data_IF_865832889963
#
_entry.id   IF_865832889963
#
_cell.length_a   1.000
_cell.length_b   1.000
_cell.length_c   1.000
_cell.angle_alpha   90.00
_cell.angle_beta   90.00
_cell.angle_gamma   90.00
#
_symmetry.space_group_name_H-M   'P 1'
#
loop_
_entity.id
_entity.type
_entity.pdbx_description
1 polymer ?
#
# COMPACT_ATOMS: atom_id res chain seq x y z
N UNK A 1 -3.37 -6.02 24.65
CA UNK A 1 -2.36 -5.50 23.45
C UNK A 1 -3.21 -4.11 22.55
N UNK A 2 -2.00 -3.48 21.60
CA UNK A 2 -2.95 -2.12 20.89
C UNK A 2 -3.86 -2.95 19.92
N UNK A 3 -3.66 -3.99 19.26
CA UNK A 3 -4.26 -4.69 17.91
C UNK A 3 -4.97 -5.91 18.56
N UNK A 4 -6.08 -6.10 17.51
CA UNK A 4 -7.20 -7.31 17.89
C UNK A 4 -6.65 -8.32 16.85
N UNK A 5 -6.12 -9.38 17.23
CA UNK A 5 -5.33 -10.50 16.87
C UNK A 5 -6.01 -11.35 16.25
N UNK A 6 -7.56 -11.79 16.68
CA UNK A 6 -8.35 -12.42 16.43
C UNK A 6 -8.27 -14.04 17.03
N UNK A 7 -7.60 -13.92 18.09
CA UNK A 7 -6.95 -15.32 18.23
C UNK A 7 -7.85 -16.71 18.65
N UNK A 8 -8.73 -16.56 19.07
CA UNK A 8 -10.32 -17.40 18.84
C UNK A 8 -10.62 -18.06 17.45
N UNK A 9 -10.98 -16.63 16.97
CA UNK A 9 -10.77 -17.48 15.74
C UNK A 9 -9.57 -17.58 14.73
N UNK A 10 -8.75 -17.40 15.06
CA UNK A 10 -7.20 -18.16 14.63
C UNK A 10 -7.46 -20.03 15.05
N UNK A 11 -7.67 -19.98 16.42
CA UNK A 11 -7.88 -21.19 16.52
C UNK A 11 -9.10 -22.36 15.87
N UNK A 12 -10.19 -21.49 15.68
CA UNK A 12 -10.97 -21.97 15.05
C UNK A 12 -10.62 -22.57 13.68
N UNK A 13 -10.32 -21.49 12.86
CA UNK A 13 -10.10 -21.82 11.36
C UNK A 13 -9.01 -22.99 11.24
N UNK A 14 -7.80 -23.20 12.42
CA UNK A 14 -6.69 -23.66 12.60
C UNK A 14 -7.24 -25.42 12.49
N UNK A 15 -8.45 -25.81 13.37
CA UNK A 15 -9.26 -26.88 13.75
C UNK A 15 -10.38 -27.22 12.15
N UNK A 16 -10.85 -26.06 12.15
CA UNK A 16 -11.99 -26.55 10.47
C UNK A 16 -10.73 -26.91 9.54
N UNK A 17 -9.79 -26.47 9.43
CA UNK A 17 -8.68 -27.41 8.14
C UNK A 17 -8.15 -28.21 8.40
N UNK A 18 -7.89 -28.74 9.83
CA UNK A 18 -7.05 -29.58 10.42
C UNK A 18 -6.06 -29.52 10.00
N UNK A 19 -5.27 -28.18 10.14
CA UNK A 19 -3.94 -28.03 9.93
C UNK A 19 -2.85 -28.09 11.18
N UNK A 20 -2.15 -28.81 10.89
CA UNK A 20 -0.60 -29.67 12.07
C UNK A 20 0.41 -28.41 11.96
N UNK A 21 0.61 -28.15 11.02
CA UNK A 21 1.62 -26.95 10.78
C UNK A 21 1.46 -25.58 10.25
N UNK A 22 1.68 -24.74 11.18
CA UNK A 22 1.02 -23.27 10.27
C UNK A 22 2.10 -22.41 10.66
N UNK A 23 2.51 -21.71 9.29
CA UNK A 23 3.10 -20.51 9.17
C UNK A 23 2.54 -19.39 9.32
N UNK A 24 3.07 -17.98 10.74
CA UNK A 24 2.60 -17.38 11.08
C UNK A 24 3.35 -16.04 9.98
N UNK A 25 2.48 -15.25 9.36
CA UNK A 25 3.42 -14.08 8.24
C UNK A 25 2.69 -12.56 9.17
N UNK A 26 3.44 -11.72 9.30
CA UNK A 26 3.41 -10.31 10.25
C UNK A 26 3.93 -9.12 9.12
N UNK A 27 2.85 -8.50 9.10
CA UNK A 27 4.08 -7.33 8.54
C UNK A 27 4.81 -6.51 9.69
N UNK A 28 5.76 -6.30 9.21
CA UNK A 28 7.14 -5.34 10.14
C UNK A 28 6.74 -4.66 11.45
N UNK A 29 5.78 -3.73 11.74
CA UNK A 29 4.97 -3.45 12.73
C UNK A 29 4.08 -4.37 13.16
N UNK A 30 4.09 -5.35 13.32
CA UNK A 30 3.41 -6.25 13.74
C UNK A 30 4.22 -7.90 14.65
N UNK A 31 5.30 -7.63 13.67
CA UNK A 31 6.24 -8.99 13.93
C UNK A 31 6.69 -9.11 15.77
N UNK A 32 6.87 -8.21 16.44
CA UNK A 32 6.91 -7.62 17.42
C UNK A 32 6.28 -8.47 18.21
N UNK A 33 4.40 -9.17 18.10
CA UNK A 33 3.89 -9.42 19.06
C UNK A 33 3.81 -10.97 18.53
N UNK A 34 4.46 -11.60 17.74
CA UNK A 34 4.75 -12.86 17.43
C UNK A 34 4.77 -13.23 18.20
N UNK A 35 5.67 -13.75 19.05
CA UNK A 35 6.36 -14.87 19.70
C UNK A 35 5.16 -14.86 20.74
N UNK A 36 4.49 -13.63 21.30
CA UNK A 36 3.69 -14.01 22.38
C UNK A 36 2.33 -14.56 22.23
N UNK A 37 1.57 -14.45 20.42
CA UNK A 37 0.94 -14.89 19.85
C UNK A 37 0.84 -16.13 19.71
N UNK A 38 2.60 -16.78 19.14
CA UNK A 38 2.70 -18.28 18.97
C UNK A 38 2.14 -19.20 20.47
N UNK A 39 2.94 -18.72 21.59
CA UNK A 39 2.90 -18.62 22.95
C UNK A 39 1.33 -19.14 23.57
N UNK A 40 0.89 -18.06 23.41
CA UNK A 40 -1.03 -18.38 23.53
C UNK A 40 -1.87 -19.27 22.71
N UNK A 41 -1.14 -19.23 20.91
CA UNK A 41 -1.72 -20.24 20.74
C UNK A 41 -1.24 -21.67 20.73
N UNK A 42 -0.28 -21.96 21.03
CA UNK A 42 0.39 -23.29 22.11
C UNK A 42 -0.33 -23.52 23.18
N UNK A 43 -0.65 -22.68 23.98
CA UNK A 43 -1.63 -23.03 24.57
C UNK A 43 -3.36 -23.68 24.43
N UNK A 44 -3.51 -23.13 23.48
CA UNK A 44 -4.86 -23.67 22.68
C UNK A 44 -4.56 -24.99 22.35
N UNK A 45 -3.73 -25.16 21.21
CA UNK A 45 -3.38 -25.75 20.34
C UNK A 45 -2.13 -26.41 20.13
N UNK A 46 -2.06 -27.61 21.08
CA UNK A 46 -0.39 -28.09 21.65
C UNK A 46 0.18 -28.83 20.55
N UNK A 47 -0.77 -29.55 20.06
CA UNK A 47 -0.43 -30.36 18.80
C UNK A 47 -0.42 -30.02 17.86
N UNK A 48 -0.14 -28.81 17.47
CA UNK A 48 0.25 -27.61 16.09
C UNK A 48 1.59 -27.20 16.19
N UNK A 49 2.33 -27.58 15.59
CA UNK A 49 3.81 -26.70 14.89
C UNK A 49 3.57 -25.68 14.59
N UNK A 50 3.90 -24.61 15.51
CA UNK A 50 3.63 -22.76 14.59
C UNK A 50 5.23 -22.37 14.52
N UNK A 51 5.21 -21.83 13.16
CA UNK A 51 6.73 -21.31 12.16
C UNK A 51 6.18 -19.73 12.36
N UNK A 52 7.18 -18.87 12.41
CA UNK A 52 6.75 -17.70 12.48
C UNK A 52 8.09 -17.39 11.01
N UNK A 53 7.30 -16.45 10.19
CA UNK A 53 8.06 -15.73 9.00
C UNK A 53 8.55 -15.23 9.60
N UNK A 54 10.22 -15.11 9.37
CA UNK A 54 11.25 -14.24 9.46
C UNK A 54 11.49 -13.16 8.34
N UNK A 55 11.30 -13.42 7.07
CA UNK A 55 10.61 -12.31 5.67
C UNK A 55 10.15 -11.57 6.23
N UNK A 56 10.40 -10.14 5.31
CA UNK A 56 9.51 -8.93 4.93
C UNK A 56 8.23 -8.79 4.63
N UNK A 57 7.12 -8.59 4.76
CA UNK A 57 5.96 -8.39 4.67
C UNK A 57 5.59 -7.36 4.81
N UNK A 58 5.06 -6.65 3.01
CA UNK A 58 4.53 -5.62 3.05
C UNK A 58 3.17 -4.94 2.93
N UNK A 59 2.47 -6.43 2.30
CA UNK A 59 1.29 -6.55 2.44
C UNK A 59 0.51 -7.48 1.72
N UNK A 60 -0.80 -7.87 1.95
CA UNK A 60 -1.13 -9.07 0.93
C UNK A 60 -0.71 -9.62 -0.60
N UNK A 61 -0.48 -8.73 -0.82
CA UNK A 61 0.48 -8.72 -2.71
C UNK A 61 1.62 -9.73 -2.27
N UNK A 62 2.22 -9.92 -1.22
CA UNK A 62 3.47 -10.65 -0.38
C UNK A 62 3.53 -11.75 0.39
N UNK A 63 2.01 -12.71 0.06
CA UNK A 63 1.71 -13.96 0.87
C UNK A 63 2.81 -15.10 0.77
N UNK A 64 3.34 -15.47 1.69
CA UNK A 64 4.71 -16.32 1.74
C UNK A 64 4.51 -17.68 1.83
N UNK A 65 4.16 -18.09 0.36
CA UNK A 65 3.84 -19.12 -0.26
C UNK A 65 5.16 -19.97 -0.50
N UNK A 66 5.56 -19.69 -1.27
CA UNK A 66 6.95 -20.38 -1.35
C UNK A 66 7.81 -20.77 -0.03
N UNK A 67 7.91 -19.79 0.71
CA UNK A 67 7.99 -20.32 2.22
C UNK A 67 7.65 -21.32 2.75
N UNK A 68 6.08 -21.18 3.00
CA UNK A 68 5.15 -22.35 3.34
C UNK A 68 5.31 -23.48 3.04
N UNK A 69 5.91 -23.48 1.46
CA UNK A 69 5.55 -24.94 0.69
C UNK A 69 7.35 -25.80 1.35
N UNK A 70 8.39 -24.70 1.54
CA UNK A 70 9.67 -25.12 2.02
C UNK A 70 9.87 -25.75 3.28
N UNK A 71 8.93 -24.73 4.08
CA UNK A 71 8.70 -25.41 5.52
C UNK A 71 7.65 -26.61 5.91
N UNK A 72 6.89 -27.36 4.89
CA UNK A 72 6.05 -27.75 4.67
C UNK A 72 4.98 -27.62 5.90
N UNK A 73 4.76 -26.57 5.78
CA UNK A 73 3.56 -25.84 6.47
C UNK A 73 2.08 -26.45 5.82
N UNK A 74 0.46 -26.00 6.34
CA UNK A 74 -0.53 -27.06 5.69
C UNK A 74 -1.48 -25.74 5.67
N UNK A 75 -0.92 -24.23 6.37
CA UNK A 75 -1.82 -23.27 6.43
C UNK A 75 -1.03 -21.82 6.78
N UNK A 76 -0.92 -20.98 5.92
CA UNK A 76 -0.70 -19.45 6.14
C UNK A 76 -1.69 -18.87 7.14
N UNK A 77 -1.49 -18.08 7.94
CA UNK A 77 -2.29 -17.14 8.41
C UNK A 77 -1.71 -15.82 8.44
N UNK A 78 -1.99 -14.79 7.67
CA UNK A 78 -1.45 -13.82 7.24
C UNK A 78 -2.11 -12.34 8.12
N UNK A 79 -1.79 -12.23 9.01
CA UNK A 79 -1.88 -10.79 9.56
C UNK A 79 -1.75 -9.10 9.29
N UNK A 80 -2.72 -8.61 9.48
CA UNK A 80 -2.45 -7.38 9.32
C UNK A 80 -3.03 -6.46 8.08
N UNK A 81 -3.33 -7.31 7.24
CA UNK A 81 -4.14 -7.05 5.88
C UNK A 81 -5.56 -7.97 5.49
N UNK A 82 -6.32 -7.21 4.04
CA UNK A 82 -7.28 -7.52 3.68
C UNK A 82 -6.58 -8.48 2.72
N UNK A 83 -7.35 -9.50 2.19
CA UNK A 83 -7.31 -10.44 0.42
C UNK A 83 -7.27 -9.14 -0.26
N UNK A 84 -5.88 -9.29 -1.02
CA UNK A 84 -5.64 -8.89 -1.95
C UNK A 84 -6.42 -8.52 -3.40
N UNK A 85 -6.86 -7.85 -4.32
CA UNK A 85 -7.51 -6.93 -5.07
C UNK A 85 -7.31 -8.13 -6.32
N UNK A 86 -5.80 -8.13 -6.58
CA UNK A 86 -5.33 -8.64 -7.72
C UNK A 86 -5.00 -9.69 -7.84
N UNK A 87 -4.88 -10.59 -6.34
CA UNK A 87 -4.17 -11.87 -6.11
C UNK A 87 -5.03 -12.50 -5.40
N UNK A 88 -5.53 -13.72 -5.44
CA UNK A 88 -5.67 -14.71 -4.70
C UNK A 88 -5.12 -15.67 -4.46
N UNK A 89 -4.51 -15.96 -2.91
CA UNK A 89 -4.07 -17.08 -2.28
C UNK A 89 -3.46 -18.25 -3.54
N UNK A 90 -3.14 -19.36 -3.75
CA UNK A 90 -2.69 -20.47 -4.25
C UNK A 90 -2.40 -21.73 -2.81
N UNK A 91 -2.04 -20.90 -1.81
CA UNK A 91 -1.70 -21.74 -1.39
C UNK A 91 -2.69 -21.69 0.41
N UNK A 92 -3.39 -22.58 0.94
CA UNK A 92 -4.10 -22.22 2.03
C UNK A 92 -3.92 -20.77 3.14
N UNK A 93 -4.51 -19.71 2.98
CA UNK A 93 -4.18 -18.93 3.68
C UNK A 93 -5.58 -18.19 4.64
N UNK A 94 -5.23 -17.71 5.72
CA UNK A 94 -6.49 -16.91 6.32
C UNK A 94 -5.77 -15.47 6.72
N UNK A 95 -6.92 -14.67 6.66
CA UNK A 95 -6.42 -13.20 7.03
C UNK A 95 -7.09 -12.67 8.20
N UNK A 96 -6.01 -12.38 8.67
CA UNK A 96 -6.53 -11.90 9.98
C UNK A 96 -6.25 -10.11 10.08
N UNK A 97 -7.27 -9.41 10.43
CA UNK A 97 -7.60 -7.59 10.15
C UNK A 97 -6.19 -7.30 10.93
N UNK A 98 -5.67 -7.53 12.12
CA UNK A 98 -5.46 -7.10 13.44
C UNK A 98 -5.74 -5.33 13.38
N UNK A 99 -6.98 -4.97 13.52
CA UNK A 99 -7.94 -3.92 13.88
C UNK A 99 -6.82 -2.99 14.86
N UNK A 100 -6.78 -1.93 15.01
CA UNK A 100 -6.71 -1.06 16.30
C UNK A 100 -7.24 -0.87 17.33
N UNK A 101 -6.89 -0.58 18.59
CA UNK A 101 -7.89 -0.38 19.86
C UNK A 101 -8.09 1.13 20.00
N UNK A 102 -6.97 1.86 19.05
CA UNK A 102 -7.13 3.45 19.21
C UNK A 102 -8.21 3.91 19.06
N UNK A 103 -8.02 5.16 19.66
CA UNK A 103 -9.54 5.53 19.49
C UNK A 103 -8.80 7.49 18.94
N UNK A 104 -9.89 8.24 18.82
CA UNK A 104 -9.21 9.95 18.66
C UNK A 104 -9.72 10.66 19.56
N UNK A 105 -9.13 11.46 20.12
CA UNK A 105 -9.37 12.62 21.49
C UNK A 105 -10.55 13.81 20.55
N UNK A 106 -10.86 14.50 21.21
CA UNK A 106 -12.40 15.38 20.45
C UNK A 106 -11.00 16.62 20.16
N UNK A 107 -9.98 16.95 20.76
CA UNK A 107 -8.84 18.32 20.37
C UNK A 107 -8.95 17.58 19.52
N UNK A 108 -8.05 16.59 18.43
CA UNK A 108 -7.76 16.13 17.44
C UNK A 108 -8.68 16.26 16.17
N UNK A 109 -9.51 15.80 16.55
CA UNK A 109 -10.77 15.83 15.63
C UNK A 109 -10.93 17.77 15.27
N UNK A 110 -11.13 18.23 16.64
CA UNK A 110 -11.23 19.82 16.48
C UNK A 110 -9.92 20.36 15.45
N UNK A 111 -8.73 19.85 15.58
CA UNK A 111 -7.69 20.34 15.02
C UNK A 111 -7.90 19.42 13.77
N UNK A 112 -8.22 18.78 13.03
CA UNK A 112 -9.04 18.07 12.16
C UNK A 112 -9.83 18.81 11.26
N UNK A 113 -10.84 19.87 11.71
CA UNK A 113 -11.67 20.71 11.53
C UNK A 113 -11.26 21.94 11.18
N UNK A 114 -9.92 22.47 11.54
CA UNK A 114 -9.54 23.49 11.64
C UNK A 114 -8.39 23.74 10.21
N UNK A 115 -8.17 22.55 10.12
CA UNK A 115 -7.01 21.96 9.05
C UNK A 115 -8.00 21.97 7.76
N UNK A 116 -8.71 21.52 7.85
CA UNK A 116 -10.27 21.43 7.21
C UNK A 116 -10.41 22.56 6.48
N UNK A 117 -11.15 23.49 6.87
CA UNK A 117 -11.87 25.15 7.06
C UNK A 117 -10.49 25.65 6.33
N UNK A 118 -9.19 25.57 6.32
CA UNK A 118 -8.30 26.56 5.50
C UNK A 118 -8.76 26.45 4.21
N UNK A 119 -9.42 25.50 3.35
CA UNK A 119 -10.21 24.95 2.50
C UNK A 119 -12.02 25.77 1.82
N UNK A 120 -11.67 26.09 0.88
CA UNK A 120 -13.34 26.90 0.76
C UNK A 120 -14.64 25.70 0.48
N UNK A 121 -14.43 24.69 0.62
CA UNK A 121 -15.11 23.01 0.51
C UNK A 121 -15.59 22.84 1.31
N UNK A 122 -16.67 22.15 1.32
CA UNK A 122 -17.72 21.36 2.07
C UNK A 122 -17.72 19.85 1.97
N UNK A 123 -17.09 19.53 0.86
CA UNK A 123 -17.46 17.80 0.51
C UNK A 123 -16.07 17.05 0.72
N UNK A 124 -16.21 16.27 1.71
CA UNK A 124 -15.01 15.55 2.06
C UNK A 124 -14.72 14.05 1.76
N UNK A 125 -13.62 13.65 0.92
CA UNK A 125 -13.15 12.57 1.28
C UNK A 125 -12.89 11.65 2.15
N UNK A 126 -13.39 10.53 2.97
CA UNK A 126 -12.88 10.54 4.22
C UNK A 126 -12.27 8.96 3.66
N UNK A 127 -11.02 8.37 4.07
CA UNK A 127 -10.41 7.04 3.96
C UNK A 127 -9.57 6.96 5.00
N UNK A 128 -9.23 5.05 5.34
CA UNK A 128 -8.68 5.09 6.01
C UNK A 128 -7.58 4.11 5.38
N UNK A 129 -6.49 3.65 6.39
CA UNK A 129 -5.69 2.40 6.50
C UNK A 129 -6.89 1.11 7.29
N UNK A 130 -6.34 -0.07 6.78
CA UNK A 130 -6.86 -1.35 7.77
C UNK A 130 -7.39 -1.33 9.29
N UNK A 131 -6.08 -0.85 9.82
CA UNK A 131 -6.33 -1.19 11.25
C UNK A 131 -7.00 0.14 11.72
N UNK A 132 -7.34 1.21 11.09
CA UNK A 132 -7.95 2.29 11.66
C UNK A 132 -9.42 2.66 11.21
N UNK A 133 -10.05 1.41 10.26
CA UNK A 133 -11.21 1.67 9.11
C UNK A 133 -12.48 1.66 10.77
N UNK A 134 -12.23 1.38 11.98
CA UNK A 134 -13.35 1.66 12.92
C UNK A 134 -13.31 3.01 13.26
N UNK A 135 -12.63 3.93 13.10
CA UNK A 135 -12.63 5.61 13.40
C UNK A 135 -13.67 6.11 12.36
N UNK A 136 -13.89 5.27 11.11
CA UNK A 136 -14.42 6.27 9.99
C UNK A 136 -15.81 6.84 10.69
N UNK A 137 -16.45 6.06 10.78
CA UNK A 137 -17.92 6.27 11.51
C UNK A 137 -17.84 7.33 12.25
N UNK A 138 -16.43 7.40 13.32
CA UNK A 138 -17.10 8.37 14.17
C UNK A 138 -16.63 9.91 13.79
N UNK A 139 -15.60 9.41 12.76
CA UNK A 139 -15.26 11.03 12.27
C UNK A 139 -16.07 11.11 11.22
N UNK A 140 -16.61 10.57 10.51
CA UNK A 140 -17.86 11.07 9.46
C UNK A 140 -19.06 11.86 10.31
N UNK A 141 -19.34 11.37 11.79
CA UNK A 141 -20.52 11.63 12.08
C UNK A 141 -20.04 12.95 13.02
N UNK A 142 -18.73 13.66 13.58
CA UNK A 142 -18.19 14.23 14.13
C UNK A 142 -18.25 15.74 12.95
N UNK A 143 -17.95 15.25 11.73
CA UNK A 143 -17.52 16.28 10.86
C UNK A 143 -19.17 16.47 9.98
N UNK A 144 -19.68 15.87 10.35
CA UNK A 144 -21.64 16.12 9.54
C UNK A 144 -22.14 16.62 10.43
N UNK A 145 -21.74 16.56 12.11
CA UNK A 145 -22.41 17.24 12.73
C UNK A 145 -21.76 19.25 12.86
N UNK A 146 -20.82 19.27 11.70
CA UNK A 146 -20.17 20.59 11.83
C UNK A 146 -20.62 21.04 10.44
N UNK A 147 -21.59 20.23 9.63
CA UNK A 147 -21.78 21.12 8.59
C UNK A 147 -20.88 19.94 7.45
N UNK A 148 -20.16 19.50 7.09
CA UNK A 148 -19.89 18.99 6.21
C UNK A 148 -20.72 17.87 5.03
N UNK A 149 -20.60 17.53 4.20
CA UNK A 149 -21.03 16.17 3.01
C UNK A 149 -19.74 15.69 3.61
N UNK A 150 -19.81 14.35 3.84
CA UNK A 150 -18.68 13.71 4.03
C UNK A 150 -19.10 12.31 2.92
N UNK A 151 -18.65 11.93 2.19
CA UNK A 151 -18.14 10.84 1.44
C UNK A 151 -17.51 9.79 1.97
N UNK A 152 -17.57 8.59 1.91
CA UNK A 152 -17.14 7.13 2.01
C UNK A 152 -17.20 6.46 0.84
N UNK A 153 -15.79 6.59 -0.08
CA UNK A 153 -15.59 5.15 -1.37
C UNK A 153 -15.84 4.17 -1.05
N UNK A 154 -16.61 3.39 -2.42
CA UNK A 154 -16.64 2.00 -2.35
C UNK A 154 -14.97 1.53 -2.58
N UNK A 155 -14.67 0.16 -1.72
CA UNK A 155 -13.31 -0.15 -1.90
C UNK A 155 -13.39 -0.98 -3.50
N UNK A 156 -12.02 -1.51 -3.97
CA UNK A 156 -11.81 -2.51 -5.13
C UNK A 156 -12.60 -3.53 -4.69
N UNK A 157 -12.65 -4.27 -3.62
CA UNK A 157 -12.92 -5.56 -3.51
C UNK A 157 -13.49 -6.17 -2.21
N UNK A 158 -14.53 -6.79 -2.26
CA UNK A 158 -15.51 -7.34 -1.46
C UNK A 158 -15.01 -7.72 0.11
N UNK A 159 -13.80 -7.46 0.38
CA UNK A 159 -13.34 -8.20 1.31
C UNK A 159 -12.24 -6.63 2.36
N UNK A 160 -12.36 -5.45 1.63
CA UNK A 160 -12.11 -3.97 1.74
C UNK A 160 -13.36 -3.57 2.54
N UNK A 161 -12.95 -2.68 3.74
CA UNK A 161 -13.85 -2.02 4.28
C UNK A 161 -13.97 -0.48 3.07
N UNK A 162 -15.43 -0.15 3.26
CA UNK A 162 -16.03 1.51 2.38
C UNK A 162 -14.43 2.52 3.08
N UNK A 163 -14.36 3.50 2.21
CA UNK A 163 -12.67 4.16 2.97
C UNK A 163 -11.64 3.95 2.64
N UNK A 164 -11.59 2.16 3.01
CA UNK A 164 -10.15 1.55 2.77
C UNK A 164 -9.28 1.71 1.75
N UNK A 165 -8.03 2.34 1.92
CA UNK A 165 -7.00 2.17 0.43
C UNK A 165 -6.50 1.56 1.05
N UNK A 166 -4.88 1.52 0.13
CA UNK A 166 -3.80 0.55 0.21
C UNK A 166 -2.72 1.72 -0.75
N UNK A 167 -1.07 1.31 -0.61
CA UNK A 167 -0.33 2.01 -1.20
C UNK A 167 -0.18 1.70 -2.62
N UNK A 168 -1.29 1.18 -2.88
CA UNK A 168 -1.56 0.72 -4.88
C UNK A 168 -2.68 1.05 -4.93
N UNK A 169 -3.85 0.99 -3.92
CA UNK A 169 -5.45 1.08 -4.56
C UNK A 169 -5.92 1.93 -3.52
N UNK A 170 -6.23 3.48 -4.43
CA UNK A 170 -6.91 4.24 -4.21
C UNK A 170 -8.57 4.62 -4.19
N UNK A 171 -9.27 3.25 -5.26
CA UNK A 171 -10.37 3.68 -5.06
C UNK A 171 -11.47 3.58 -4.83
N UNK A 172 -11.49 3.78 -3.17
CA UNK A 172 -12.16 4.00 -2.40
C UNK A 172 -12.06 6.02 -2.12
N UNK A 173 -11.02 6.68 -2.88
CA UNK A 173 -11.11 7.98 -3.13
C UNK A 173 -11.23 8.18 -4.64
N UNK A 174 -11.98 7.50 -4.76
CA UNK A 174 -12.48 8.12 -6.72
C UNK A 174 -13.99 8.71 -6.44
N UNK A 175 -13.97 9.72 -5.66
CA UNK A 175 -15.20 10.33 -5.57
C UNK A 175 -14.71 11.92 -5.46
N UNK A 176 -15.49 12.96 -6.02
CA UNK A 176 -15.39 13.67 -5.98
C UNK A 176 -15.78 14.60 -4.93
N UNK A 177 -14.66 15.46 -4.14
CA UNK A 177 -14.59 16.33 -2.91
C UNK A 177 -13.61 17.03 -2.99
N UNK A 178 -13.67 18.02 -1.80
CA UNK A 178 -12.79 19.29 -2.38
C UNK A 178 -11.64 18.67 -1.19
N UNK A 179 -11.29 18.42 -0.24
CA UNK A 179 -10.41 17.73 0.71
C UNK A 179 -10.61 16.50 1.24
N UNK A 180 -9.64 15.90 0.68
CA UNK A 180 -9.77 14.77 1.14
C UNK A 180 -8.78 14.09 2.21
N UNK A 181 -9.24 13.04 3.14
CA UNK A 181 -8.94 12.95 5.43
C UNK A 181 -8.49 11.43 4.88
N UNK A 182 -7.50 11.11 4.99
CA UNK A 182 -7.18 9.88 5.60
C UNK A 182 -6.54 9.87 6.84
N UNK A 183 -6.90 8.77 7.77
CA UNK A 183 -6.84 8.00 8.86
C UNK A 183 -5.29 6.70 8.65
N UNK A 184 -4.42 7.45 9.02
CA UNK A 184 -3.29 6.67 8.63
C UNK A 184 -2.49 7.41 9.90
N UNK A 185 -1.53 5.99 10.50
CA UNK A 185 0.08 6.17 10.86
C UNK A 185 0.86 6.70 9.62
N UNK A 186 1.76 7.29 10.13
CA UNK A 186 3.01 7.65 8.98
C UNK A 186 2.47 8.36 7.48
N UNK A 187 3.31 8.67 6.68
CA UNK A 187 3.19 8.98 5.59
C UNK A 187 3.28 9.03 4.47
N UNK A 188 3.09 7.37 4.32
CA UNK A 188 3.13 6.69 3.34
C UNK A 188 1.96 6.47 2.77
N UNK A 189 0.73 6.28 2.99
CA UNK A 189 -0.72 6.35 2.41
C UNK A 189 -1.67 7.63 2.08
N UNK A 190 -0.73 9.02 2.88
CA UNK A 190 -1.23 9.97 2.65
C UNK A 190 -0.47 10.54 1.56
N UNK A 191 0.84 10.46 1.86
CA UNK A 191 1.18 11.16 0.34
C UNK A 191 0.55 10.52 -1.09
N UNK A 192 0.71 8.98 -0.82
CA UNK A 192 -0.21 8.48 -2.19
C UNK A 192 -1.68 9.02 -2.41
N UNK A 193 -2.35 9.21 -1.71
CA UNK A 193 -3.34 9.84 -1.66
C UNK A 193 -3.71 11.10 -1.96
N UNK A 194 -2.72 11.92 -1.86
CA UNK A 194 -2.50 13.41 -2.30
C UNK A 194 -1.89 13.16 -4.00
N UNK A 195 -1.12 12.23 -4.51
CA UNK A 195 -0.61 12.28 -5.81
C UNK A 195 -1.54 11.00 -6.81
N UNK A 196 -2.67 10.68 -5.98
CA UNK A 196 -3.43 9.94 -6.67
C UNK A 196 -4.60 10.80 -7.08
N UNK A 197 -5.30 11.84 -6.24
CA UNK A 197 -6.05 12.95 -6.25
C UNK A 197 -5.88 14.01 -6.59
N UNK A 198 -4.60 14.81 -6.74
CA UNK A 198 -4.42 15.94 -7.02
C UNK A 198 -4.91 17.26 -6.17
N UNK A 199 -5.23 16.47 -4.82
CA UNK A 199 -6.28 17.15 -4.20
C UNK A 199 -5.59 17.58 -2.85
N UNK A 200 -6.04 18.64 -1.98
CA UNK A 200 -6.11 19.07 -0.26
C UNK A 200 -5.67 17.58 0.16
N UNK A 201 -5.36 17.38 0.89
CA UNK A 201 -4.97 15.93 1.74
C UNK A 201 -4.71 16.39 2.93
N UNK A 202 -5.25 15.62 3.91
CA UNK A 202 -5.15 16.24 5.41
C UNK A 202 -5.07 14.65 5.94
N UNK A 203 -4.00 14.10 6.83
CA UNK A 203 -3.69 13.29 7.46
C UNK A 203 -3.95 12.99 9.11
N UNK A 204 -4.92 12.51 9.18
CA UNK A 204 -5.35 11.99 11.32
C UNK A 204 -4.60 10.65 11.48
N UNK A 205 -3.45 10.92 12.57
CA UNK A 205 -2.88 10.25 12.80
C UNK A 205 -3.73 9.68 14.02
N UNK A 206 -3.85 8.61 14.16
CA UNK A 206 -4.39 8.09 15.98
C UNK A 206 -3.27 7.50 16.56
N UNK A 207 -1.99 7.42 16.35
CA UNK A 207 -0.95 6.54 17.31
C UNK A 207 -0.09 8.36 18.16
N UNK A 208 -0.15 9.26 17.22
CA UNK A 208 0.78 10.72 17.00
C UNK A 208 -0.65 11.68 18.23
N UNK A 209 -1.91 11.19 18.25
CA UNK A 209 -2.94 12.04 18.36
C UNK A 209 -2.92 13.56 17.26
N UNK A 210 -2.55 13.11 16.22
CA UNK A 210 -2.52 14.55 15.28
C UNK A 210 -3.23 14.93 13.83
N UNK A 211 -3.56 16.12 13.71
CA UNK A 211 -3.99 16.33 12.48
C UNK A 211 -3.19 17.05 11.78
N UNK A 212 -3.05 16.93 10.08
CA UNK A 212 -1.36 17.56 9.64
C UNK A 212 -2.40 17.90 8.36
N UNK A 213 -1.77 19.05 7.79
CA UNK A 213 -2.51 19.13 6.20
C UNK A 213 -1.08 18.91 5.58
N UNK A 214 -0.90 17.84 5.04
CA UNK A 214 0.53 17.98 4.10
C UNK A 214 0.36 17.94 2.72
N UNK A 215 -0.64 18.69 1.80
CA UNK A 215 -0.58 18.98 1.05
C UNK A 215 0.33 19.52 0.31
N UNK A 216 1.47 20.57 0.69
CA UNK A 216 2.50 21.14 0.69
C UNK A 216 3.51 19.76 0.43
N UNK A 217 3.84 18.95 1.45
CA UNK A 217 4.70 17.88 1.09
C UNK A 217 4.43 17.13 0.03
N UNK A 218 2.83 16.75 -0.43
CA UNK A 218 2.54 16.40 -1.54
C UNK A 218 3.07 17.06 -2.81
N UNK A 219 3.11 18.20 -2.73
CA UNK A 219 3.38 19.21 -3.81
C UNK A 219 5.09 19.08 -4.16
N UNK A 220 6.11 19.10 -3.05
CA UNK A 220 7.08 18.52 -2.67
C UNK A 220 7.50 17.18 -3.71
N UNK A 221 6.51 16.08 -3.53
CA UNK A 221 7.29 15.20 -4.22
C UNK A 221 6.65 15.12 -5.75
N UNK A 222 5.53 15.57 -5.98
CA UNK A 222 5.05 16.53 -7.65
C UNK A 222 6.30 16.82 -8.43
N UNK A 223 6.99 17.62 -7.68
CA UNK A 223 7.96 18.60 -8.19
C UNK A 223 9.41 17.57 -8.74
N UNK A 224 9.67 16.73 -7.94
CA UNK A 224 10.46 15.73 -7.91
C UNK A 224 10.28 14.71 -8.98
N UNK A 225 9.06 14.44 -8.81
CA UNK A 225 8.52 13.30 -9.77
C UNK A 225 7.88 14.08 -10.99
N UNK A 226 7.85 14.86 -11.61
CA UNK A 226 7.76 15.75 -12.81
C UNK A 226 9.34 15.61 -13.19
N UNK A 227 10.46 16.43 -12.78
CA UNK A 227 11.75 16.06 -12.81
C UNK A 227 12.08 15.13 -13.15
N UNK A 228 11.61 13.94 -12.65
CA UNK A 228 12.12 12.56 -12.78
C UNK A 228 10.92 12.05 -14.71
N UNK A 229 10.29 12.49 -14.47
CA UNK A 229 9.29 12.30 -16.13
C UNK A 229 10.38 13.07 -17.23
N UNK A 230 11.03 14.61 -16.92
CA UNK A 230 10.55 15.31 -17.99
C UNK A 230 13.07 14.84 -18.07
N UNK A 231 13.11 14.68 -17.23
CA UNK A 231 14.59 14.06 -17.27
C UNK A 231 14.94 12.79 -18.42
N UNK A 232 13.09 11.79 -18.03
CA UNK A 232 13.12 10.38 -19.08
C UNK A 232 12.50 10.49 -20.39
N UNK A 233 12.54 12.04 -20.91
CA UNK A 233 11.18 12.01 -22.05
C UNK A 233 12.40 11.55 -23.08
N UNK A 234 13.31 12.28 -23.36
CA UNK A 234 14.66 12.23 -24.39
C UNK A 234 15.43 10.78 -24.16
N UNK A 235 15.32 9.98 -23.23
CA UNK A 235 15.71 8.76 -23.34
C UNK A 235 15.40 7.52 -24.11
N UNK A 236 16.31 6.80 -24.23
CA UNK A 236 16.39 5.75 -25.22
C UNK A 236 16.33 4.50 -24.24
N UNK A 237 17.10 4.06 -23.58
CA UNK A 237 17.15 2.65 -23.17
C UNK A 237 16.69 2.73 -21.56
N UNK A 238 15.89 1.57 -21.70
CA UNK A 238 14.64 1.26 -20.57
C UNK A 238 14.84 -0.07 -20.22
N UNK A 239 14.81 -0.09 -18.65
CA UNK A 239 14.80 -1.22 -17.36
C UNK A 239 13.76 -1.60 -17.08
N UNK A 240 12.75 -2.25 -17.49
CA UNK A 240 11.32 -3.18 -17.05
C UNK A 240 12.17 -3.64 -16.13
N UNK A 241 11.52 -3.21 -14.36
CA UNK A 241 11.88 -4.32 -13.34
C UNK A 241 10.62 -5.16 -13.08
N UNK A 242 10.68 -6.33 -13.39
CA UNK A 242 9.53 -7.10 -13.05
C UNK A 242 9.79 -7.67 -11.94
N UNK A 243 8.15 -7.28 -10.86
CA UNK A 243 8.41 -7.91 -9.28
C UNK A 243 7.92 -9.26 -9.22
N UNK A 244 8.54 -9.81 -8.84
CA UNK A 244 8.18 -11.73 -8.48
C UNK A 244 7.15 -11.99 -7.48
N UNK A 245 6.92 -11.38 -6.45
CA UNK A 245 6.02 -11.47 -5.42
C UNK A 245 4.71 -11.53 -5.97
N UNK A 246 4.17 -12.75 -5.47
CA UNK A 246 2.80 -13.35 -5.95
C UNK A 246 2.24 -12.09 -6.59
N UNK A 247 1.99 -10.77 -5.35
CA UNK A 247 0.78 -9.68 -5.63
C UNK A 247 1.36 -8.47 -6.67
N UNK A 248 2.80 -8.77 -6.87
CA UNK A 248 3.57 -7.70 -7.74
C UNK A 248 3.86 -8.22 -8.94
N UNK A 249 3.67 -9.58 -9.52
CA UNK A 249 4.22 -9.96 -10.74
C UNK A 249 2.44 -9.17 -11.87
N UNK A 250 2.95 -8.85 -12.96
CA UNK A 250 2.08 -8.18 -13.44
C UNK A 250 2.73 -8.40 -15.04
N UNK A 251 2.41 -9.82 -15.77
CA UNK A 251 3.18 -10.09 -17.03
C UNK A 251 2.35 -9.44 -18.28
N UNK A 252 1.42 -8.52 -17.97
CA UNK A 252 0.56 -8.12 -18.78
C UNK A 252 0.79 -6.66 -18.95
N UNK A 253 0.83 -5.77 -18.09
CA UNK A 253 1.96 -4.91 -17.47
C UNK A 253 2.64 -4.60 -18.35
N UNK A 254 3.98 -6.04 -17.80
CA UNK A 254 5.16 -5.62 -18.82
C UNK A 254 5.07 -5.73 -20.19
N UNK A 255 4.44 -6.78 -20.92
CA UNK A 255 4.32 -6.77 -21.81
C UNK A 255 4.10 -5.68 -22.63
N UNK A 256 2.84 -4.92 -22.08
CA UNK A 256 1.85 -3.96 -22.40
C UNK A 256 3.17 -2.61 -22.67
N UNK A 257 4.22 -2.56 -21.32
CA UNK A 257 5.09 -1.62 -21.36
C UNK A 257 6.46 -1.89 -22.41
N UNK A 258 6.89 -3.12 -22.42
CA UNK A 258 7.44 -3.59 -23.53
C UNK A 258 7.17 -3.66 -25.14
N UNK A 259 6.03 -3.63 -25.22
CA UNK A 259 5.26 -3.30 -26.62
C UNK A 259 5.31 -2.23 -27.13
N UNK A 260 4.70 -1.33 -26.43
CA UNK A 260 4.70 0.14 -26.58
C UNK A 260 6.01 0.82 -26.99
N UNK A 261 7.07 0.41 -25.56
CA UNK A 261 8.20 1.24 -25.77
C UNK A 261 9.22 0.49 -27.25
N UNK A 262 9.05 -0.48 -27.59
CA UNK A 262 9.77 -1.06 -28.59
C UNK A 262 9.21 -0.34 -29.97
N UNK A 263 8.19 -0.34 -29.80
CA UNK A 263 7.30 -0.09 -31.08
C UNK A 263 7.65 1.35 -31.18
N UNK A 264 7.87 2.38 -30.38
CA UNK A 264 8.96 3.77 -30.14
C UNK A 264 9.95 3.78 -30.98
N UNK A 265 10.33 2.44 -31.07
CA UNK A 265 12.58 2.58 -31.03
C UNK A 265 13.02 2.92 -29.91
N UNK A 266 12.39 2.38 -29.04
CA UNK A 266 13.53 2.30 -27.67
C UNK A 266 14.09 0.83 -27.59
N UNK A 267 15.67 0.94 -26.80
CA UNK A 267 15.69 -0.44 -26.15
C UNK A 267 15.55 -0.73 -24.91
N UNK A 268 15.03 -1.92 -24.70
CA UNK A 268 14.03 -2.56 -23.56
C UNK A 268 14.11 -3.76 -22.88
N UNK A 269 15.15 -3.79 -21.67
CA UNK A 269 15.59 -4.74 -21.01
C UNK A 269 14.28 -5.10 -19.93
N UNK A 270 14.23 -6.56 -19.91
CA UNK A 270 13.24 -7.32 -17.99
C UNK A 270 14.63 -7.61 -17.35
N UNK A 271 14.04 -7.00 -16.16
CA UNK A 271 14.96 -7.45 -15.30
C UNK A 271 14.05 -7.86 -14.05
N UNK A 272 14.11 -9.62 -13.48
CA UNK A 272 13.02 -10.09 -12.90
C UNK A 272 13.84 -9.61 -11.16
N UNK A 273 12.95 -9.05 -10.37
CA UNK A 273 13.35 -8.91 -8.53
C UNK A 273 12.12 -9.48 -7.59
N UNK A 274 12.80 -9.76 -6.30
CA UNK A 274 11.54 -10.30 -5.75
C UNK A 274 11.36 -9.07 -4.36
N UNK A 275 13.37 -8.31 -3.70
CA UNK A 275 12.74 -7.07 -3.39
C UNK A 275 13.88 -5.65 -3.95
N UNK A 276 13.46 -4.85 -4.65
CA UNK A 276 14.07 -4.12 -5.09
C UNK A 276 14.62 -3.23 -4.01
N UNK A 277 16.19 -2.47 -4.44
CA UNK A 277 16.61 -1.66 -3.44
C UNK A 277 17.69 -0.92 -4.22
N UNK A 278 18.33 0.51 -3.54
CA UNK A 278 18.97 1.22 -4.58
C UNK A 278 20.13 0.20 -5.48
N UNK A 279 20.84 -0.33 -4.08
CA UNK A 279 22.17 -1.18 -4.06
C UNK A 279 21.93 -2.51 -5.78
N UNK A 280 20.46 -2.79 -5.72
CA UNK A 280 19.68 -3.55 -7.14
C UNK A 280 20.26 -2.93 -8.24
N UNK A 281 19.81 -1.53 -7.58
CA UNK A 281 19.72 -0.89 -9.24
C UNK A 281 21.16 -0.60 -9.72
N UNK A 282 21.94 -0.39 -8.04
CA UNK A 282 22.95 0.46 -8.85
C UNK A 282 23.88 -0.50 -9.57
N UNK A 283 23.80 -2.32 -9.10
CA UNK A 283 24.52 -3.61 -9.32
C UNK A 283 24.40 -3.85 -10.89
N UNK A 284 23.05 -3.59 -11.37
CA UNK A 284 22.30 -3.20 -12.70
C UNK A 284 22.81 -2.22 -13.39
N UNK A 285 23.09 -1.36 -12.83
CA UNK A 285 23.63 0.02 -13.86
C UNK A 285 24.18 0.66 -14.73
N UNK A 286 24.29 1.11 -15.68
CA UNK A 286 25.56 1.23 -16.81
C UNK A 286 25.27 2.85 -17.36
N UNK A 287 26.14 2.98 -18.16
CA UNK A 287 26.07 4.07 -18.34
C UNK A 287 25.53 4.66 -19.75
N UNK A 288 24.83 3.12 -19.94
CA UNK A 288 23.98 3.28 -21.61
C UNK A 288 22.28 3.20 -21.60
N UNK A 289 22.35 2.81 -19.65
CA UNK A 289 20.89 2.28 -19.27
C UNK A 289 20.48 3.35 -18.98
N UNK A 290 19.19 4.36 -19.38
CA UNK A 290 18.74 5.63 -19.03
C UNK A 290 17.56 5.48 -17.89
N UNK A 291 16.74 4.70 -18.17
CA UNK A 291 15.37 4.82 -17.53
C UNK A 291 15.34 3.19 -16.76
N UNK A 292 14.74 3.25 -15.31
CA UNK A 292 14.27 2.05 -14.37
C UNK A 292 12.82 2.50 -14.31
N UNK A 293 11.78 1.25 -15.00
CA UNK A 293 10.19 1.32 -14.60
C UNK A 293 9.98 0.11 -13.81
N UNK A 294 9.28 0.64 -12.79
CA UNK A 294 9.45 -0.10 -11.70
C UNK A 294 7.55 -1.02 -11.78
N UNK A 295 6.93 -2.10 -12.23
CA UNK A 295 5.83 -2.24 -12.51
C UNK A 295 5.55 -3.05 -11.38
N UNK A 296 6.37 -3.60 -10.19
CA UNK A 296 6.34 -3.68 -9.15
C UNK A 296 5.11 -3.49 -7.89
N UNK A 297 5.70 -3.03 -7.03
CA UNK A 297 4.71 -2.22 -5.90
C UNK A 297 5.33 -0.88 -6.67
N UNK A 298 4.46 -0.05 -6.52
CA UNK A 298 4.00 1.39 -7.16
C UNK A 298 4.71 2.28 -6.69
N UNK A 299 4.80 2.19 -4.85
CA UNK A 299 5.39 3.04 -4.12
C UNK A 299 7.21 2.98 -4.16
N UNK A 300 7.44 2.02 -4.54
CA UNK A 300 9.02 2.25 -4.65
C UNK A 300 9.44 3.66 -5.17
N UNK A 301 9.54 3.50 -6.52
CA UNK A 301 9.87 4.84 -7.05
C UNK A 301 9.51 6.34 -6.15
N UNK A 302 8.60 6.34 -5.71
CA UNK A 302 7.96 7.72 -4.39
C UNK A 302 9.03 7.89 -3.17
N UNK A 303 9.14 6.29 -2.40
CA UNK A 303 9.35 6.03 -1.63
C UNK A 303 10.77 5.83 -1.50
N UNK A 304 11.29 4.80 -1.63
CA UNK A 304 12.61 4.29 -1.68
C UNK A 304 13.78 4.99 -2.55
N UNK A 305 13.14 5.06 -3.92
CA UNK A 305 14.28 5.08 -4.87
C UNK A 305 13.64 6.47 -5.64
N UNK A 306 13.28 7.39 -5.08
CA UNK A 306 13.09 8.64 -5.40
C UNK A 306 14.30 10.06 -5.39
N UNK A 307 15.65 9.41 -4.65
CA UNK A 307 16.56 9.77 -5.33
C UNK A 307 17.85 9.46 -5.64
N UNK A 308 17.38 7.86 -6.21
CA UNK A 308 18.09 7.09 -6.93
C UNK A 308 18.56 8.19 -8.51
N UNK A 309 20.23 8.05 -8.74
CA UNK A 309 20.69 8.91 -9.64
C UNK A 309 19.94 8.90 -11.08
N UNK A 310 19.16 8.01 -11.38
CA UNK A 310 18.59 8.10 -12.78
C UNK A 310 17.16 7.80 -12.62
N UNK A 311 16.89 8.36 -13.65
CA UNK A 311 14.57 8.15 -13.04
C UNK A 311 14.18 7.02 -13.11
N UNK A 312 13.85 6.80 -11.68
CA UNK A 312 13.19 5.40 -11.77
C UNK A 312 11.65 5.92 -11.73
N UNK A 313 10.78 5.25 -12.46
CA UNK A 313 9.59 6.02 -13.14
C UNK A 313 8.77 4.90 -12.35
N UNK A 314 7.24 4.66 -12.12
CA UNK A 314 5.76 3.99 -12.24
C UNK A 314 5.40 4.08 -13.34
N UNK A 315 4.49 2.85 -13.58
CA UNK A 315 3.82 2.57 -14.41
C UNK A 315 2.29 3.94 -14.92
N UNK A 316 2.27 4.78 -13.94
CA UNK A 316 1.74 6.00 -14.58
C UNK A 316 2.49 7.32 -14.92
N UNK A 317 3.78 7.15 -14.65
CA UNK A 317 4.70 8.04 -15.05
C UNK A 317 5.35 7.25 -16.46
N UNK A 318 5.33 6.37 -17.17
CA UNK A 318 5.77 6.02 -18.22
C UNK A 318 4.70 5.97 -19.44
N UNK A 319 3.18 5.88 -18.93
CA UNK A 319 2.33 6.16 -19.62
C UNK A 319 2.16 7.50 -19.75
N UNK A 320 2.41 8.45 -19.36
CA UNK A 320 2.86 9.91 -19.29
C UNK A 320 3.59 10.14 -20.31
N UNK A 321 5.13 9.27 -19.88
CA UNK A 321 5.88 9.95 -21.45
C UNK A 321 5.18 9.37 -22.63
N UNK A 322 4.85 8.09 -22.52
CA UNK A 322 4.52 7.47 -23.70
C UNK A 322 3.20 7.97 -24.72
N UNK A 323 2.26 8.69 -23.87
CA UNK A 323 1.31 9.38 -24.65
C UNK A 323 1.75 10.85 -24.80
N UNK A 324 2.96 11.20 -24.43
CA UNK A 324 3.62 12.62 -24.51
C UNK A 324 2.39 13.68 -24.19
N UNK A 325 1.86 13.61 -22.96
CA UNK A 325 0.97 14.17 -21.86
C UNK A 325 1.23 14.04 -20.16
N UNK A 326 1.62 15.13 -19.56
CA UNK A 326 2.21 15.51 -18.29
C UNK A 326 0.96 16.36 -17.81
N UNK A 327 -0.38 16.21 -18.18
CA UNK A 327 -1.54 16.50 -17.30
C UNK A 327 -2.75 15.89 -17.56
N UNK A 328 -3.37 15.31 -16.56
CA UNK A 328 -2.83 15.29 -14.98
C UNK A 328 -2.05 14.54 -14.72
N UNK A 329 -1.30 14.65 -13.45
CA UNK A 329 -0.59 13.47 -13.32
C UNK A 329 -1.13 12.16 -12.88
N UNK A 330 -0.45 10.96 -13.28
CA UNK A 330 -1.07 9.83 -13.07
C UNK A 330 -0.35 8.54 -12.27
N UNK A 331 -1.16 8.65 -10.97
CA UNK A 331 -0.40 7.69 -9.99
C UNK A 331 -1.07 6.83 -9.43
N UNK A 332 -1.28 5.47 -9.18
CA UNK A 332 0.00 4.83 -9.48
C UNK A 332 0.01 3.82 -11.01
N UNK A 333 -1.02 3.95 -11.51
CA UNK A 333 -1.37 2.84 -12.61
C UNK A 333 -1.25 3.51 -13.98
#
# INVERSE_FOLDING_TARGET
>A
MSYNFEEERVVKEIREKDAKRVLLQFPEGLKYFSIDIVKKLKEKLPNVDFIISGEPSWGACDIAEDEAQQVNADLIIHFGHTPYTWYYPKFPTIFINAESNLNISESVLQSLENDISKYNGRKISLTATLQHVRLVSKIKSFLEDKGYDVVIGKPSNRFMFDGQILGCDYKAAEVEADTYVIVSGGLFHALGLGLATNKPTIKLDPYLQKSEDITNEVRKILKVRYGKILQAMDKRTWVIIQGVKVGQNRPNMIKYFYDELTKKGYDVFIVTNKVLTQDVLRNLDRSYIDVFLVTSCPRLPIDDLYNYEKPVLTPGEAKMIINNSLEPYIFPW
#
